data_IF_324732215638
#
_entry.id   IF_324732215638
#
_cell.length_a   1.000
_cell.length_b   1.000
_cell.length_c   1.000
_cell.angle_alpha   90.00
_cell.angle_beta   90.00
_cell.angle_gamma   90.00
#
_symmetry.space_group_name_H-M   'P 1'
#
loop_
_entity.id
_entity.type
_entity.pdbx_description
1 polymer ?
#
# COMPACT_ATOMS: atom_id res chain seq x y z
N UNK A 1 1.55 -5.95 12.86
CA UNK A 1 1.87 -7.03 12.72
C UNK A 1 3.14 -7.42 13.06
N UNK A 2 3.39 -8.26 14.35
CA UNK A 2 4.93 -8.87 14.44
C UNK A 2 5.70 -9.08 12.97
N UNK A 3 6.80 -9.43 12.98
CA UNK A 3 7.67 -10.42 11.91
C UNK A 3 6.73 -11.49 11.40
N UNK A 4 6.69 -12.01 13.10
CA UNK A 4 6.63 -13.68 13.14
C UNK A 4 4.95 -13.73 12.41
N UNK A 5 4.29 -12.99 12.77
CA UNK A 5 2.99 -13.13 11.59
C UNK A 5 2.98 -12.81 9.95
N UNK A 6 3.79 -12.33 9.63
CA UNK A 6 3.98 -11.87 8.16
C UNK A 6 4.47 -13.30 7.56
N UNK A 7 5.81 -14.15 8.20
CA UNK A 7 6.20 -15.23 7.96
C UNK A 7 5.31 -16.41 7.85
N UNK A 8 3.95 -16.10 8.52
CA UNK A 8 3.51 -17.49 8.47
C UNK A 8 1.73 -17.51 8.14
N UNK A 9 1.90 -16.42 7.34
CA UNK A 9 0.65 -15.37 6.12
C UNK A 9 0.72 -15.86 5.55
N UNK A 10 -0.11 -17.24 4.82
CA UNK A 10 0.18 -17.37 3.18
C UNK A 10 -0.77 -16.26 2.16
N UNK A 11 0.26 -15.69 1.26
CA UNK A 11 -0.88 -15.01 0.05
C UNK A 11 0.03 -13.35 1.09
N UNK A 12 1.09 -13.37 2.04
CA UNK A 12 1.56 -12.19 1.93
C UNK A 12 3.42 -11.82 1.18
N UNK A 13 3.25 -13.01 0.93
CA UNK A 13 4.49 -12.81 0.04
C UNK A 13 5.95 -13.31 1.01
N UNK A 14 5.82 -13.76 1.93
CA UNK A 14 6.95 -13.78 2.71
C UNK A 14 7.93 -14.70 2.11
N UNK A 15 7.38 -15.81 1.95
CA UNK A 15 8.13 -17.13 0.94
C UNK A 15 9.08 -16.16 -0.14
N UNK A 16 7.90 -16.01 -0.98
CA UNK A 16 8.86 -15.61 -2.38
C UNK A 16 10.27 -14.13 -1.87
N UNK A 17 9.69 -13.27 -0.87
CA UNK A 17 10.58 -12.40 -0.78
C UNK A 17 11.93 -12.75 -0.49
N UNK A 18 11.72 -14.02 0.61
CA UNK A 18 12.61 -14.35 1.26
C UNK A 18 13.58 -15.34 -0.01
N UNK A 19 12.67 -16.14 -0.59
CA UNK A 19 13.51 -16.76 -1.82
C UNK A 19 14.50 -15.92 -2.70
N UNK A 20 14.35 -14.38 -2.79
CA UNK A 20 14.26 -13.35 -3.29
C UNK A 20 15.65 -13.07 -3.03
N UNK A 21 16.00 -12.93 -1.82
CA UNK A 21 17.24 -13.11 -1.21
C UNK A 21 17.99 -14.09 -0.52
N UNK A 22 17.85 -15.36 -1.33
CA UNK A 22 18.04 -16.92 -1.16
C UNK A 22 17.96 -17.30 -0.08
N UNK A 23 17.23 -17.00 0.82
CA UNK A 23 16.31 -17.57 1.97
C UNK A 23 15.44 -18.55 1.83
N UNK A 24 15.64 -19.86 2.58
CA UNK A 24 14.81 -20.40 2.57
C UNK A 24 13.81 -20.82 3.99
N UNK A 25 12.52 -20.33 4.01
CA UNK A 25 11.21 -20.41 5.22
C UNK A 25 11.52 -21.96 5.28
N UNK A 26 12.00 -22.31 6.43
CA UNK A 26 11.86 -24.25 7.09
C UNK A 26 10.55 -23.80 8.13
N UNK A 27 10.25 -22.49 8.88
CA UNK A 27 9.38 -22.47 9.90
C UNK A 27 10.27 -21.83 11.14
N UNK A 28 11.67 -22.18 10.74
CA UNK A 28 12.55 -21.58 12.17
C UNK A 28 12.22 -20.00 11.87
N UNK A 29 11.73 -19.32 12.40
CA UNK A 29 11.60 -18.01 13.22
C UNK A 29 12.92 -17.28 13.18
N UNK A 30 13.75 -17.60 14.29
CA UNK A 30 14.87 -17.32 14.64
C UNK A 30 16.27 -17.72 13.65
N UNK A 31 16.19 -18.74 12.74
CA UNK A 31 16.96 -18.58 11.70
C UNK A 31 16.53 -18.15 10.53
N UNK A 32 15.72 -17.89 10.03
CA UNK A 32 15.64 -16.84 9.36
C UNK A 32 15.62 -15.21 9.95
N UNK A 33 14.95 -14.94 10.67
CA UNK A 33 15.71 -13.79 11.39
C UNK A 33 17.50 -13.29 11.00
N UNK A 34 18.22 -14.31 11.16
CA UNK A 34 19.36 -14.64 11.65
C UNK A 34 19.93 -14.57 10.18
N UNK A 35 19.32 -14.81 8.65
CA UNK A 35 19.38 -14.95 7.06
C UNK A 35 19.23 -13.63 6.85
N UNK A 36 18.22 -12.76 6.75
CA UNK A 36 17.84 -11.91 6.78
C UNK A 36 18.49 -10.83 7.05
N UNK A 37 19.36 -10.73 8.24
CA UNK A 37 19.92 -9.84 8.83
C UNK A 37 22.22 -9.71 7.99
N UNK A 38 22.09 -11.30 7.76
CA UNK A 38 23.49 -11.57 6.95
C UNK A 38 23.14 -11.40 5.25
N UNK A 39 21.85 -11.15 5.20
CA UNK A 39 21.56 -11.71 3.22
C UNK A 39 21.06 -10.68 2.90
N UNK A 40 20.28 -9.84 3.35
CA UNK A 40 19.40 -8.90 3.11
C UNK A 40 20.12 -7.53 3.21
N UNK A 41 20.51 -6.85 2.05
CA UNK A 41 21.42 -5.78 1.63
C UNK A 41 20.91 -4.69 3.11
N UNK A 42 21.83 -3.76 3.68
CA UNK A 42 21.76 -3.03 5.12
C UNK A 42 20.90 -1.92 4.22
N UNK A 43 21.22 -1.35 2.94
CA UNK A 43 20.60 -0.62 2.50
C UNK A 43 18.87 -0.64 2.35
N UNK A 44 18.53 -1.68 2.39
CA UNK A 44 17.46 -2.34 1.84
C UNK A 44 16.44 -2.06 3.05
N UNK A 45 17.03 -2.85 4.05
CA UNK A 45 16.62 -3.07 5.48
C UNK A 45 16.35 -1.33 6.02
N UNK A 46 17.25 -0.27 5.95
CA UNK A 46 17.46 1.48 6.33
C UNK A 46 16.26 1.82 5.66
N UNK A 47 16.44 1.34 4.13
CA UNK A 47 15.08 2.27 3.55
C UNK A 47 14.04 2.01 3.91
N UNK A 48 13.03 0.55 3.89
CA UNK A 48 12.16 0.61 4.72
C UNK A 48 11.97 1.01 5.79
N UNK A 49 13.44 0.74 6.64
CA UNK A 49 13.04 1.60 8.11
C UNK A 49 12.43 3.00 8.04
N UNK A 50 12.49 3.60 6.95
CA UNK A 50 12.66 5.16 6.56
C UNK A 50 11.84 5.69 5.78
N UNK A 51 10.83 4.59 5.52
CA UNK A 51 9.85 5.28 4.42
C UNK A 51 8.43 5.65 5.54
N UNK A 52 7.86 6.78 4.65
CA UNK A 52 6.98 7.46 5.32
C UNK A 52 5.63 6.39 5.37
N UNK A 53 4.49 6.65 6.74
CA UNK A 53 3.22 5.97 6.90
C UNK A 53 2.38 6.50 5.78
N UNK A 54 2.44 8.07 5.83
CA UNK A 54 1.48 8.74 4.49
C UNK A 54 2.42 10.21 4.09
N UNK A 55 1.86 10.28 2.79
CA UNK A 55 2.70 11.29 2.09
C UNK A 55 1.52 12.41 1.79
N UNK A 56 1.52 14.00 2.55
CA UNK A 56 0.57 14.67 1.73
C UNK A 56 1.17 15.82 0.75
N UNK A 57 0.24 16.05 -0.36
CA UNK A 57 0.90 17.23 -0.47
C UNK A 57 -0.68 18.40 -1.05
N UNK A 58 -0.94 19.29 -1.95
CA UNK A 58 -2.14 19.71 -1.91
C UNK A 58 -2.99 19.17 -2.91
N UNK A 59 -2.78 18.02 -3.33
CA UNK A 59 -4.00 17.53 -4.16
C UNK A 59 -4.34 16.60 -3.33
N UNK A 60 -3.43 15.58 -2.45
CA UNK A 60 -3.89 14.43 -2.73
C UNK A 60 -2.88 14.03 -0.95
N UNK A 61 -3.31 13.08 -0.41
CA UNK A 61 -3.24 12.37 1.09
C UNK A 61 -2.74 10.90 0.08
N UNK A 62 -1.32 10.36 0.54
CA UNK A 62 -0.90 8.94 -0.52
C UNK A 62 -0.93 8.11 1.18
N UNK A 63 -1.34 6.87 1.15
CA UNK A 63 -1.17 6.02 2.46
C UNK A 63 -1.77 4.77 1.97
N UNK A 64 -1.06 3.80 2.41
CA UNK A 64 -1.13 2.03 1.90
C UNK A 64 -2.33 1.79 2.12
N UNK A 65 -3.66 1.84 2.94
CA UNK A 65 -4.79 1.13 3.03
C UNK A 65 -5.89 2.20 2.96
N UNK A 66 -5.80 3.44 4.09
CA UNK A 66 -6.07 4.37 4.30
C UNK A 66 -6.28 5.22 5.67
N UNK A 67 -7.29 5.90 6.37
CA UNK A 67 -7.05 6.38 7.42
C UNK A 67 -8.49 5.93 8.27
N UNK A 68 -8.48 6.35 9.53
CA UNK A 68 -9.80 6.10 10.23
C UNK A 68 -10.64 7.40 10.25
N UNK A 69 -11.40 7.66 9.48
CA UNK A 69 -12.54 8.91 9.45
C UNK A 69 -12.76 9.19 10.93
N UNK A 70 -12.92 10.74 10.38
CA UNK A 70 -12.71 11.76 11.73
C UNK A 70 -11.60 12.08 12.56
N UNK A 71 -10.66 11.28 12.27
CA UNK A 71 -9.47 11.28 13.34
C UNK A 71 -8.58 12.22 12.62
N UNK A 72 -7.86 12.94 13.11
CA UNK A 72 -6.60 14.14 12.73
C UNK A 72 -4.97 13.19 11.74
N UNK A 73 -4.93 13.78 11.09
CA UNK A 73 -3.74 12.97 10.36
C UNK A 73 -2.54 12.59 11.24
N UNK A 74 -2.00 13.61 11.92
CA UNK A 74 -1.62 13.51 13.20
C UNK A 74 -1.77 12.57 14.44
N UNK A 75 -3.04 11.82 14.26
CA UNK A 75 -3.39 10.80 15.81
C UNK A 75 -3.95 9.42 14.66
N UNK A 76 -3.06 9.48 13.89
CA UNK A 76 -3.70 7.88 12.69
C UNK A 76 -2.81 6.86 13.55
N UNK A 77 -3.48 5.92 13.57
CA UNK A 77 -2.48 4.46 14.02
C UNK A 77 -1.68 4.37 12.85
N UNK A 78 -0.48 3.57 13.30
CA UNK A 78 0.10 2.61 12.27
C UNK A 78 -0.80 1.84 11.40
N UNK A 79 -1.28 0.99 12.39
CA UNK A 79 -2.03 -0.13 12.26
C UNK A 79 -3.49 0.34 11.11
N UNK A 80 -4.05 1.52 11.29
CA UNK A 80 -5.27 2.15 10.55
C UNK A 80 -4.21 2.44 9.11
N UNK A 81 -3.32 3.10 9.09
CA UNK A 81 -2.76 3.54 8.03
C UNK A 81 -2.23 2.53 6.96
N UNK A 82 -2.05 0.73 7.52
CA UNK A 82 -1.31 0.03 6.51
C UNK A 82 -2.55 -0.92 6.94
N UNK A 83 -3.41 -1.20 7.32
CA UNK A 83 -4.40 -2.43 7.76
C UNK A 83 -5.63 -2.38 7.51
N UNK A 84 -6.38 -0.49 7.44
CA UNK A 84 -7.89 -0.49 7.27
C UNK A 84 -8.71 -0.59 6.50
N UNK A 85 -9.60 -1.07 6.55
CA UNK A 85 -10.84 -1.74 5.29
C UNK A 85 -12.36 -1.16 6.00
N UNK A 86 -12.77 -1.71 6.53
CA UNK A 86 -14.05 -1.40 7.51
C UNK A 86 -13.82 0.04 8.26
N UNK A 87 -14.98 0.14 7.68
CA UNK A 87 -15.29 1.69 8.11
C UNK A 87 -14.47 2.94 7.62
N UNK A 88 -13.46 2.35 6.54
CA UNK A 88 -13.06 3.46 5.98
C UNK A 88 -13.39 3.28 4.41
N UNK A 89 -13.60 2.40 3.74
CA UNK A 89 -14.17 1.53 2.84
C UNK A 89 -15.62 1.82 2.33
N UNK A 90 -16.22 2.03 3.10
CA UNK A 90 -17.66 2.23 3.26
C UNK A 90 -18.58 3.67 4.39
N UNK A 91 -17.04 4.43 4.65
CA UNK A 91 -17.31 6.01 4.58
C UNK A 91 -17.67 6.84 3.61
N UNK A 92 -18.37 7.59 3.44
CA UNK A 92 -18.59 8.86 2.17
C UNK A 92 -18.47 9.75 3.01
N UNK A 93 -18.19 10.11 3.96
CA UNK A 93 -17.59 12.01 4.75
C UNK A 93 -16.70 12.46 3.76
N UNK A 94 -16.12 13.70 4.07
CA UNK A 94 -14.99 14.33 3.37
C UNK A 94 -14.07 14.41 4.23
N UNK A 95 -12.75 14.17 3.70
CA UNK A 95 -11.97 13.91 4.77
C UNK A 95 -10.91 14.41 4.85
N UNK A 96 -11.29 15.77 3.80
CA UNK A 96 -10.33 17.08 3.35
C UNK A 96 -9.44 16.87 1.47
N UNK A 97 -8.34 16.44 2.37
CA UNK A 97 -7.38 15.53 1.16
C UNK A 97 -8.34 14.83 0.37
N UNK A 98 -8.28 14.28 -1.05
CA UNK A 98 -8.42 13.24 -1.66
C UNK A 98 -7.64 11.85 -0.67
N UNK A 99 -7.88 10.79 -0.86
CA UNK A 99 -7.02 9.83 -0.32
C UNK A 99 -6.80 8.83 -1.35
N UNK A 100 -5.65 9.06 -1.61
CA UNK A 100 -5.10 8.02 -2.51
C UNK A 100 -4.88 6.01 -1.70
N UNK A 101 -5.17 5.13 -2.10
CA UNK A 101 -4.85 4.33 -1.30
C UNK A 101 -4.75 3.06 -2.49
N UNK A 102 -4.47 1.55 -1.38
CA UNK A 102 -4.27 0.25 -2.31
C UNK A 102 -4.54 -0.48 -1.38
N UNK A 103 -4.01 -1.74 -0.94
CA UNK A 103 -4.69 -2.43 -0.17
C UNK A 103 -5.89 -3.38 -0.32
N UNK A 104 -6.43 -3.00 -0.79
CA UNK A 104 -7.56 -3.50 -1.06
C UNK A 104 -7.77 -3.27 -2.19
N UNK A 105 -7.64 -4.73 -3.40
CA UNK A 105 -7.93 -4.92 -4.37
C UNK A 105 -9.57 -4.54 -5.16
N UNK A 106 -9.13 -3.45 -6.27
CA UNK A 106 -10.19 -3.42 -6.79
C UNK A 106 -9.97 -3.84 -8.09
N UNK A 107 -11.03 -3.50 -9.21
CA UNK A 107 -11.03 -4.35 -10.71
C UNK A 107 -10.07 -3.23 -11.42
N UNK A 108 -10.28 -2.12 -10.99
CA UNK A 108 -10.02 -0.74 -12.04
C UNK A 108 -9.72 0.31 -11.28
N UNK A 109 -9.11 1.08 -11.44
CA UNK A 109 -8.60 2.32 -10.45
C UNK A 109 -9.75 3.64 -10.65
N UNK A 110 -10.48 3.41 -9.54
CA UNK A 110 -11.56 4.44 -8.97
C UNK A 110 -12.00 5.36 -7.90
N UNK A 111 -12.33 6.03 -8.61
CA UNK A 111 -12.33 7.55 -7.66
C UNK A 111 -13.41 7.30 -7.15
N UNK A 112 -14.25 7.12 -5.95
CA UNK A 112 -15.13 7.19 -4.98
C UNK A 112 -15.84 8.37 -4.11
N UNK A 113 -15.40 9.84 -4.87
CA UNK A 113 -15.39 11.01 -4.52
C UNK A 113 -14.53 11.51 -3.26
N UNK A 114 -14.23 10.66 -1.98
CA UNK A 114 -13.61 10.89 -1.02
C UNK A 114 -11.85 10.62 -1.10
N UNK A 115 -12.18 9.37 -2.14
CA UNK A 115 -10.67 8.58 -2.09
C UNK A 115 -11.00 8.18 -3.18
N UNK A 116 -9.49 7.42 -4.05
CA UNK A 116 -8.99 7.25 -4.88
C UNK A 116 -8.69 5.84 -4.72
N UNK A 117 -9.03 4.74 -4.96
CA UNK A 117 -8.79 3.35 -4.29
C UNK A 117 -7.60 3.08 -5.98
N UNK A 118 -6.62 2.60 -6.10
CA UNK A 118 -5.35 2.46 -7.05
C UNK A 118 -5.12 0.65 -7.18
N UNK A 119 -5.01 -0.09 -6.07
CA UNK A 119 -4.96 -1.31 -6.44
C UNK A 119 -5.18 -2.23 -7.06
N UNK A 120 -4.92 -2.66 -8.17
CA UNK A 120 -5.93 -3.64 -9.23
C UNK A 120 -4.76 -4.73 -9.16
N UNK A 121 -4.32 -4.85 -8.20
CA UNK A 121 -3.76 -6.45 -7.53
C UNK A 121 -2.80 -7.07 -8.50
N UNK A 122 -1.32 -6.17 -8.58
CA UNK A 122 -0.61 -6.47 -9.33
C UNK A 122 0.24 -7.78 -9.02
N UNK A 123 0.10 -7.95 -7.59
CA UNK A 123 0.82 -9.12 -6.67
C UNK A 123 0.50 -10.35 -7.21
N UNK A 124 -0.91 -10.64 -7.46
CA UNK A 124 -1.79 -11.79 -7.54
C UNK A 124 -1.91 -11.96 -9.34
N UNK A 125 -1.33 -11.29 -10.13
CA UNK A 125 -1.51 -11.27 -11.58
C UNK A 125 -2.46 -9.98 -12.41
N UNK A 126 -2.62 -9.04 -11.60
CA UNK A 126 -3.84 -8.02 -11.70
C UNK A 126 -3.16 -7.00 -12.62
N UNK A 127 -3.31 -6.05 -13.44
CA UNK A 127 -2.87 -4.96 -14.17
C UNK A 127 -1.92 -4.04 -13.11
N UNK A 128 -0.28 -3.70 -13.00
CA UNK A 128 -0.07 -2.61 -12.14
C UNK A 128 -0.90 -1.32 -12.86
N UNK A 129 -1.31 -0.22 -11.86
CA UNK A 129 -2.09 0.68 -12.30
C UNK A 129 -1.19 2.00 -11.60
N UNK A 130 -1.04 2.81 -12.29
CA UNK A 130 -0.10 3.96 -12.24
C UNK A 130 -1.17 5.50 -12.27
N UNK A 131 -1.32 6.37 -11.61
CA UNK A 131 -2.04 7.33 -11.88
C UNK A 131 -0.90 8.98 -11.69
N UNK A 132 -1.54 9.75 -12.06
CA UNK A 132 -0.60 11.15 -12.46
C UNK A 132 -1.68 12.49 -11.75
N UNK A 133 -1.06 13.41 -10.89
CA UNK A 133 -2.01 14.53 -10.83
C UNK A 133 -1.13 15.82 -10.90
N UNK A 134 -1.52 16.48 -12.17
CA UNK A 134 -0.53 17.67 -12.56
C UNK A 134 -1.35 18.81 -13.01
N UNK A 135 -0.86 19.74 -13.59
CA UNK A 135 -1.83 20.83 -13.95
C UNK A 135 -3.33 20.52 -14.68
N UNK A 136 -2.99 19.74 -15.70
CA UNK A 136 -4.32 18.77 -15.96
C UNK A 136 -5.63 18.16 -15.45
N UNK A 137 -5.44 17.54 -13.77
CA UNK A 137 -6.06 16.80 -12.96
C UNK A 137 -5.16 15.43 -13.00
N UNK A 138 -6.71 14.76 -12.58
CA UNK A 138 -6.06 13.33 -12.32
C UNK A 138 -6.19 12.44 -13.45
N UNK A 139 -5.01 11.55 -13.74
CA UNK A 139 -5.15 10.63 -14.83
C UNK A 139 -4.73 9.58 -14.30
N UNK A 140 -4.98 8.48 -14.75
CA UNK A 140 -4.99 7.02 -15.23
C UNK A 140 -3.57 6.90 -16.27
N UNK A 141 -2.59 6.20 -16.00
CA UNK A 141 -1.20 6.15 -16.79
C UNK A 141 -1.92 5.06 -17.73
N UNK A 142 -2.01 4.81 -18.96
CA UNK A 142 -2.17 3.38 -20.06
C UNK A 142 -0.65 3.51 -20.76
N UNK A 143 -0.50 2.19 -22.21
CA UNK A 143 0.28 2.13 -22.55
C UNK A 143 0.67 3.23 -23.76
N UNK A 144 -0.76 3.74 -24.13
CA UNK A 144 -1.63 4.85 -25.17
C UNK A 144 -1.48 6.16 -24.49
N UNK A 145 -0.87 6.78 -23.36
CA UNK A 145 -0.55 8.09 -22.38
C UNK A 145 -2.19 8.39 -21.38
N UNK A 146 -2.26 9.01 -21.24
CA UNK A 146 -3.15 9.39 -19.88
C UNK A 146 -4.63 8.94 -20.37
N UNK A 147 -5.45 8.57 -19.39
CA UNK A 147 -6.90 8.17 -19.75
C UNK A 147 -7.48 8.58 -18.63
N UNK A 148 -8.39 9.01 -18.50
CA UNK A 148 -9.86 9.60 -17.43
C UNK A 148 -9.95 8.21 -15.96
N UNK A 149 -10.00 8.67 -15.24
CA UNK A 149 -10.13 8.30 -13.78
C UNK A 149 -11.52 7.87 -13.28
N UNK A 150 -12.01 6.07 -13.92
CA UNK A 150 -13.57 5.90 -13.61
C UNK A 150 -14.09 6.75 -12.12
N UNK A 151 -15.13 7.04 -12.27
CA UNK A 151 -15.96 6.95 -10.98
C UNK A 151 -17.37 6.31 -11.23
N UNK A 152 -17.78 5.76 -10.09
CA UNK A 152 -19.01 5.14 -9.56
C UNK A 152 -20.18 5.56 -10.14
#
# INVERSE_FOLDING_TARGET
ISGEHWLDHPGLGAAETLTSYGIDFDGDHHRTHAEVLRLVPEAHLRWLETLPLWHLTPQALFVHAGIRPGVDLSRQTEHDLVWIRKGFLDDSTDHGPLVVHGHTVVDQVTHFGNRLAIDTGAAYGGPLSAVVFDAEGLHLLGADGRMPVVSP
#
